data_IF_662987810540
#
_entry.id   IF_662987810540
#
_cell.length_a   1.000
_cell.length_b   1.000
_cell.length_c   1.000
_cell.angle_alpha   90.00
_cell.angle_beta   90.00
_cell.angle_gamma   90.00
#
_symmetry.space_group_name_H-M   'P 1'
#
loop_
_entity.id
_entity.type
_entity.pdbx_description
1 polymer ?
#
# COMPACT_ATOMS: atom_id res chain seq x y z
N UNK A 1 -23.77 -10.99 16.01
CA UNK A 1 -23.40 -9.83 17.50
C UNK A 1 -21.18 -9.69 17.44
N UNK A 2 -20.82 -8.56 17.08
CA UNK A 2 -19.22 -8.58 16.75
C UNK A 2 -18.98 -8.88 18.40
N UNK A 3 -17.76 -9.78 18.14
CA UNK A 3 -17.07 -9.50 19.28
C UNK A 3 -16.07 -8.28 19.04
N UNK A 4 -16.40 -7.95 20.65
CA UNK A 4 -15.50 -6.48 20.80
C UNK A 4 -14.32 -6.90 22.13
N UNK A 5 -13.20 -6.52 21.50
CA UNK A 5 -12.43 -5.68 20.82
C UNK A 5 -12.35 -6.21 19.53
N UNK A 6 -12.53 -5.51 18.32
CA UNK A 6 -11.77 -5.87 17.06
C UNK A 6 -10.18 -6.18 16.74
N UNK A 7 -9.99 -6.57 16.02
CA UNK A 7 -8.49 -6.30 15.61
C UNK A 7 -8.19 -5.01 15.34
N UNK A 8 -8.89 -4.31 14.68
CA UNK A 8 -8.59 -2.37 14.10
C UNK A 8 -8.59 -1.76 15.60
N UNK A 9 -9.51 -2.20 16.42
CA UNK A 9 -9.81 -1.59 18.07
C UNK A 9 -8.88 -1.95 18.96
N UNK A 10 -8.23 -3.22 19.18
CA UNK A 10 -7.42 -3.61 19.82
C UNK A 10 -5.26 -2.96 18.96
N UNK A 11 -5.33 -2.58 18.04
CA UNK A 11 -4.03 -1.78 17.36
C UNK A 11 -4.43 -0.05 17.66
N UNK A 12 -5.22 0.30 17.82
CA UNK A 12 -6.19 1.52 18.36
C UNK A 12 -5.38 1.91 19.47
N UNK A 13 -6.03 1.02 20.43
CA UNK A 13 -6.20 0.62 21.72
C UNK A 13 -4.48 0.78 21.81
N UNK A 14 -3.39 -0.06 21.48
CA UNK A 14 -1.89 -0.09 21.43
C UNK A 14 -1.36 0.76 20.98
N UNK A 15 -1.73 1.84 19.69
CA UNK A 15 -1.02 2.56 19.84
C UNK A 15 -1.34 4.06 20.29
N UNK A 16 -2.62 4.06 21.13
CA UNK A 16 -2.93 5.08 22.45
C UNK A 16 -2.11 5.07 23.47
N UNK A 17 -2.09 3.59 24.03
CA UNK A 17 -1.53 3.84 25.44
C UNK A 17 0.20 3.94 24.81
N UNK A 18 0.94 3.26 23.99
CA UNK A 18 2.13 3.51 23.47
C UNK A 18 2.27 5.28 23.16
N UNK A 19 1.87 5.76 22.75
CA UNK A 19 2.07 7.16 22.34
C UNK A 19 1.85 7.91 23.57
N UNK A 20 0.92 7.91 24.12
CA UNK A 20 0.06 8.60 24.97
C UNK A 20 0.72 8.63 26.40
N UNK A 21 1.09 7.42 26.88
CA UNK A 21 1.42 6.63 28.16
C UNK A 21 3.11 6.32 28.39
N UNK A 22 3.34 5.29 27.37
CA UNK A 22 4.65 4.94 27.19
C UNK A 22 5.94 5.91 26.61
N UNK A 23 6.13 6.45 25.36
CA UNK A 23 6.75 7.37 24.64
C UNK A 23 7.18 8.86 25.88
N UNK A 24 6.00 9.33 25.99
CA UNK A 24 6.30 10.49 26.93
C UNK A 24 7.92 9.95 28.08
N UNK A 25 7.42 8.68 28.56
CA UNK A 25 8.70 8.25 29.83
C UNK A 25 9.80 7.62 29.58
N UNK A 26 10.03 7.42 27.81
CA UNK A 26 11.32 6.84 27.37
C UNK A 26 11.84 8.26 26.87
N UNK A 27 14.06 7.99 27.28
CA UNK A 27 14.44 8.54 26.12
C UNK A 27 15.58 7.83 25.30
N UNK A 28 16.19 8.78 24.70
CA UNK A 28 17.50 7.62 23.49
C UNK A 28 17.12 7.21 22.96
N UNK A 29 17.85 5.82 22.81
CA UNK A 29 17.44 4.12 22.15
C UNK A 29 16.24 4.10 21.67
N UNK A 30 15.66 3.65 23.20
CA UNK A 30 14.61 3.39 23.77
C UNK A 30 13.29 3.81 23.07
N UNK A 31 13.20 5.25 22.96
CA UNK A 31 12.19 6.39 22.47
C UNK A 31 12.28 6.34 21.10
N UNK A 32 13.40 6.33 20.18
CA UNK A 32 13.24 5.93 18.77
C UNK A 32 12.58 4.49 18.20
N UNK A 33 13.14 3.52 19.49
CA UNK A 33 12.52 1.87 18.59
C UNK A 33 10.79 1.83 19.11
N UNK A 34 10.69 2.48 19.99
CA UNK A 34 9.24 2.69 20.30
C UNK A 34 7.92 3.92 19.25
N UNK A 35 9.36 4.67 18.84
CA UNK A 35 8.12 5.67 17.84
C UNK A 35 7.87 4.79 16.78
N UNK A 36 9.21 3.78 16.32
CA UNK A 36 9.64 2.58 14.97
C UNK A 36 7.89 1.66 15.21
N UNK A 37 8.06 1.43 16.78
CA UNK A 37 6.92 0.50 17.27
C UNK A 37 5.43 0.84 16.76
N UNK A 38 5.28 1.93 17.13
CA UNK A 38 3.91 3.34 16.96
C UNK A 38 3.73 2.80 15.03
N UNK A 39 5.04 3.26 14.46
CA UNK A 39 4.94 3.45 12.56
C UNK A 39 4.32 1.94 12.73
N UNK A 40 5.20 0.72 12.86
CA UNK A 40 4.42 -0.42 12.54
C UNK A 40 2.77 -0.37 12.96
N UNK A 41 2.38 -0.33 14.31
CA UNK A 41 0.98 -0.59 14.29
C UNK A 41 -0.02 0.60 13.52
N UNK A 42 0.43 1.61 13.52
CA UNK A 42 -0.17 2.78 12.83
C UNK A 42 -0.60 2.23 11.02
N UNK A 43 0.64 1.23 10.54
CA UNK A 43 0.63 0.42 9.48
C UNK A 43 -0.60 -0.51 8.97
N UNK A 44 -0.28 -1.56 10.06
CA UNK A 44 -0.95 -2.88 10.62
C UNK A 44 -2.56 -2.36 10.48
N UNK A 45 -2.75 -1.22 11.39
CA UNK A 45 -3.86 -0.61 11.57
C UNK A 45 -5.00 -0.32 10.26
N UNK A 46 -4.19 0.39 9.13
CA UNK A 46 -4.50 1.13 8.04
C UNK A 46 -4.81 -0.33 6.75
N UNK A 47 -3.58 -1.23 6.78
CA UNK A 47 -3.86 -2.16 5.98
C UNK A 47 -5.30 -2.76 6.69
N UNK A 48 -5.92 -2.93 7.68
CA UNK A 48 -7.23 -3.59 8.34
C UNK A 48 -8.26 -2.79 8.06
N UNK A 49 -8.41 -1.15 7.93
CA UNK A 49 -8.89 -0.24 7.60
C UNK A 49 -9.02 -0.42 6.00
N UNK A 50 -8.24 -0.05 5.49
CA UNK A 50 -8.42 -0.11 4.13
C UNK A 50 -8.83 -1.71 3.57
N UNK A 51 -9.13 -2.85 4.17
CA UNK A 51 -9.90 -4.24 3.60
C UNK A 51 -9.05 -4.77 2.72
N UNK A 52 -10.23 -5.59 1.97
CA UNK A 52 -9.93 -5.65 0.52
C UNK A 52 -9.95 -4.90 -0.79
N UNK A 53 -10.46 -3.09 -0.78
CA UNK A 53 -10.71 -2.20 -1.32
C UNK A 53 -9.18 -1.98 -2.00
N UNK A 54 -7.97 -1.74 -1.37
CA UNK A 54 -6.54 -1.61 -2.09
C UNK A 54 -6.56 -2.84 -2.77
N UNK A 55 -6.44 -3.96 -2.54
CA UNK A 55 -6.52 -5.50 -3.43
C UNK A 55 -7.05 -5.24 -4.60
N UNK A 56 -8.96 -4.71 -4.12
CA UNK A 56 -9.52 -4.83 -6.22
C UNK A 56 -9.07 -3.74 -6.57
N UNK A 57 -9.29 -2.26 -6.12
CA UNK A 57 -8.49 -1.45 -7.19
C UNK A 57 -7.54 -1.74 -8.05
N UNK A 58 -6.57 -2.73 -7.01
CA UNK A 58 -4.78 -2.91 -7.89
C UNK A 58 -5.43 -4.21 -8.86
N UNK A 59 -6.90 -5.21 -8.82
CA UNK A 59 -6.63 -5.93 -9.70
C UNK A 59 -7.74 -5.70 -10.74
N UNK A 60 -8.44 -4.78 -10.49
CA UNK A 60 -9.10 -3.81 -11.60
C UNK A 60 -8.23 -3.01 -12.63
N UNK A 61 -7.13 -2.23 -11.93
CA UNK A 61 -6.41 -1.99 -13.38
C UNK A 61 -5.58 -2.77 -13.51
N UNK A 62 -5.20 -4.30 -13.40
CA UNK A 62 -4.73 -5.27 -13.84
C UNK A 62 -5.82 -5.62 -15.12
N UNK A 63 -7.05 -5.84 -15.16
CA UNK A 63 -7.76 -5.71 -15.62
C UNK A 63 -8.75 -5.05 -16.79
N UNK A 64 -8.06 -3.82 -16.41
CA UNK A 64 -8.16 -2.98 -17.35
C UNK A 64 -6.56 -3.03 -18.69
N UNK A 65 -5.99 -3.46 -18.39
CA UNK A 65 -4.53 -3.23 -18.78
C UNK A 65 -4.52 -4.59 -19.35
N UNK A 66 -4.95 -6.13 -19.17
CA UNK A 66 -4.82 -7.28 -19.54
C UNK A 66 -6.74 -8.12 -19.69
N UNK A 67 -7.63 -7.36 -19.14
CA UNK A 67 -8.58 -8.31 -19.61
C UNK A 67 -9.18 -9.04 -17.98
N UNK A 68 -10.18 -8.67 -17.83
CA UNK A 68 -10.80 -9.37 -16.45
C UNK A 68 -10.86 -10.94 -16.62
N UNK A 69 -10.41 -11.56 -17.51
CA UNK A 69 -10.77 -12.89 -17.47
C UNK A 69 -9.44 -13.44 -16.99
N UNK A 70 -8.31 -13.11 -17.79
CA UNK A 70 -6.56 -12.64 -18.05
C UNK A 70 -6.54 -13.16 -15.81
N UNK A 71 -7.11 -11.61 -15.54
CA UNK A 71 -6.90 -11.70 -14.05
C UNK A 71 -7.68 -12.96 -13.27
N UNK A 72 -9.04 -13.43 -13.63
CA UNK A 72 -9.60 -14.11 -12.80
C UNK A 72 -9.04 -15.96 -13.01
N UNK A 73 -8.28 -15.96 -13.78
CA UNK A 73 -7.74 -17.52 -14.17
C UNK A 73 -6.19 -17.60 -13.60
N UNK A 74 -6.12 -16.71 -12.66
CA UNK A 74 -4.80 -16.83 -11.76
C UNK A 74 -4.89 -17.82 -10.51
N UNK A 75 -6.15 -18.15 -9.79
CA UNK A 75 -6.06 -18.55 -8.79
C UNK A 75 -5.92 -17.73 -7.61
N UNK A 76 -5.54 -18.40 -6.21
CA UNK A 76 -5.36 -17.77 -5.06
C UNK A 76 -5.75 -16.84 -4.47
N UNK A 77 -5.05 -16.37 -3.67
CA UNK A 77 -5.77 -14.89 -2.67
C UNK A 77 -5.11 -13.34 -3.69
N UNK A 78 -5.71 -12.87 -3.09
CA UNK A 78 -5.51 -11.27 -3.95
C UNK A 78 -4.44 -10.93 -3.76
N UNK A 79 -3.35 -10.98 -3.20
CA UNK A 79 -2.01 -10.76 -3.18
C UNK A 79 -1.44 -11.45 -3.64
N UNK A 80 -0.98 -12.80 -4.06
CA UNK A 80 -0.46 -13.92 -4.45
C UNK A 80 -0.93 -13.48 -6.03
N UNK A 81 -2.22 -13.12 -6.24
CA UNK A 81 -2.59 -12.96 -8.09
C UNK A 81 -1.76 -11.28 -7.96
N UNK A 82 -1.99 -10.57 -7.60
CA UNK A 82 -1.26 -9.17 -7.54
C UNK A 82 0.21 -9.42 -7.73
N UNK A 83 0.93 -9.97 -6.96
CA UNK A 83 2.04 -10.76 -7.21
C UNK A 83 2.80 -11.17 -8.94
N UNK A 84 1.54 -12.33 -8.63
CA UNK A 84 1.91 -12.82 -10.05
C UNK A 84 2.03 -11.62 -11.50
N UNK A 85 0.67 -10.97 -11.11
CA UNK A 85 0.47 -9.90 -12.28
C UNK A 85 1.94 -8.99 -12.32
N UNK A 86 2.11 -8.62 -11.63
CA UNK A 86 2.91 -7.27 -11.12
C UNK A 86 4.51 -8.18 -11.79
N UNK A 87 4.74 -9.48 -11.46
CA UNK A 87 5.87 -10.25 -12.28
C UNK A 87 5.73 -10.17 -13.70
N UNK A 88 4.94 -10.76 -14.08
CA UNK A 88 4.64 -10.22 -15.44
C UNK A 88 4.60 -9.19 -16.35
N UNK A 89 4.04 -8.09 -15.78
CA UNK A 89 4.03 -6.81 -16.39
C UNK A 89 5.97 -6.34 -16.51
N UNK A 90 6.32 -6.59 -14.89
CA UNK A 90 7.47 -5.96 -14.97
C UNK A 90 8.84 -7.35 -15.97
N UNK A 91 8.06 -8.42 -16.73
CA UNK A 91 9.00 -8.77 -17.40
C UNK A 91 8.55 -7.94 -19.23
N UNK A 92 7.19 -7.69 -19.37
CA UNK A 92 6.71 -7.36 -20.85
C UNK A 92 7.48 -5.84 -20.73
N UNK A 93 7.55 -5.22 -19.65
CA UNK A 93 8.38 -3.77 -19.36
C UNK A 93 9.53 -4.26 -20.12
N UNK A 94 10.42 -5.01 -19.34
CA UNK A 94 11.86 -5.13 -19.58
C UNK A 94 11.95 -5.28 -21.01
N UNK A 95 11.10 -6.23 -21.48
CA UNK A 95 11.22 -6.67 -23.13
C UNK A 95 10.49 -5.68 -23.71
N UNK A 96 10.90 -4.43 -24.14
CA UNK A 96 9.70 -3.41 -24.45
C UNK A 96 9.17 -3.17 -24.94
N UNK A 97 8.10 -4.02 -24.61
CA UNK A 97 6.96 -4.40 -25.11
C UNK A 97 5.53 -3.02 -24.78
N UNK A 98 5.87 -2.07 -24.62
CA UNK A 98 5.49 -0.96 -24.23
C UNK A 98 6.16 0.51 -24.00
N UNK A 99 7.36 0.35 -24.95
CA UNK A 99 8.11 1.35 -25.27
C UNK A 99 7.76 2.47 -26.46
N UNK A 100 6.47 1.77 -27.13
CA UNK A 100 6.25 2.77 -28.33
C UNK A 100 4.96 3.50 -27.38
N UNK A 101 4.24 3.39 -26.22
CA UNK A 101 3.05 3.71 -25.41
C UNK A 101 3.60 3.95 -24.11
N UNK A 102 4.20 4.58 -23.54
CA UNK A 102 4.91 4.19 -22.02
C UNK A 102 3.85 5.45 -20.99
N UNK A 103 3.18 5.96 -21.60
CA UNK A 103 2.30 6.82 -21.01
C UNK A 103 0.44 5.98 -21.40
N UNK A 104 0.47 4.64 -21.92
CA UNK A 104 -0.63 4.19 -22.14
C UNK A 104 -0.94 3.32 -21.13
N UNK A 105 -2.25 2.21 -21.74
CA UNK A 105 -2.48 1.94 -20.29
C UNK A 105 -1.66 1.15 -18.90
N UNK A 106 -0.67 0.80 -18.99
CA UNK A 106 0.74 0.41 -18.29
C UNK A 106 0.76 1.39 -17.15
N UNK A 107 0.23 2.87 -17.98
CA UNK A 107 1.04 3.94 -16.65
C UNK A 107 -0.24 3.92 -15.81
N UNK A 108 -1.77 3.78 -16.11
CA UNK A 108 -2.68 3.48 -15.29
C UNK A 108 -2.19 2.42 -14.24
N UNK A 109 -1.88 1.53 -14.15
CA UNK A 109 -1.64 0.32 -13.09
C UNK A 109 -0.50 0.18 -12.27
N UNK A 110 0.29 1.49 -13.04
CA UNK A 110 1.82 1.86 -12.35
C UNK A 110 0.91 2.78 -11.24
N UNK A 111 0.49 3.92 -11.76
CA UNK A 111 -0.03 5.04 -10.84
C UNK A 111 -0.96 4.25 -9.95
N UNK A 112 -2.05 3.73 -9.92
CA UNK A 112 -2.53 2.70 -9.25
C UNK A 112 -1.81 2.00 -8.02
N UNK A 113 -0.84 1.49 -8.42
CA UNK A 113 0.42 0.74 -7.26
C UNK A 113 0.69 1.31 -6.49
N UNK A 114 1.82 2.54 -7.12
CA UNK A 114 2.31 3.36 -6.58
C UNK A 114 1.20 3.98 -5.34
N UNK A 115 0.25 4.44 -5.82
CA UNK A 115 -0.83 5.01 -4.73
C UNK A 115 -1.42 4.20 -3.40
N UNK A 116 -1.81 2.98 -3.58
CA UNK A 116 -2.18 1.66 -2.99
C UNK A 116 -0.97 2.05 -1.84
N UNK A 117 0.21 1.78 -2.18
CA UNK A 117 1.42 1.55 -1.72
C UNK A 117 1.64 2.69 -0.71
N UNK A 118 1.36 4.11 -1.53
CA UNK A 118 1.92 5.02 -0.43
C UNK A 118 0.55 5.02 0.58
N UNK A 119 -0.66 4.94 0.21
CA UNK A 119 -1.48 5.08 1.27
C UNK A 119 -1.45 4.58 2.66
N UNK A 120 -0.65 3.08 2.38
CA UNK A 120 -0.26 2.45 3.45
C UNK A 120 0.76 3.04 4.45
N UNK A 121 1.76 3.47 3.19
CA UNK A 121 2.91 3.29 3.99
C UNK A 121 3.27 4.82 4.10
N UNK A 122 2.92 6.01 3.61
CA UNK A 122 3.20 7.30 3.91
C UNK A 122 1.60 8.44 3.28
N UNK A 123 0.43 8.48 3.96
CA UNK A 123 -0.60 9.15 3.05
C UNK A 123 -0.25 10.14 2.64
N UNK A 124 0.50 10.81 3.68
CA UNK A 124 0.86 12.48 3.23
C UNK A 124 1.27 12.48 2.53
N UNK A 125 1.72 11.91 1.39
CA UNK A 125 2.35 12.37 0.42
C UNK A 125 1.39 12.43 -1.00
N UNK A 126 -0.11 11.38 -0.46
CA UNK A 126 -0.70 11.84 -1.38
C UNK A 126 -1.77 13.06 -1.30
N UNK A 127 -1.86 13.95 -0.06
CA UNK A 127 -2.80 14.83 -0.13
C UNK A 127 -1.33 16.18 -0.03
N UNK A 128 -0.04 15.85 -0.40
CA UNK A 128 0.47 17.41 -0.74
C UNK A 128 0.96 17.82 -2.36
N UNK A 129 -0.25 18.97 -2.50
CA UNK A 129 0.08 19.07 -3.74
C UNK A 129 0.71 19.99 -4.56
N UNK A 130 2.33 19.54 -3.91
CA UNK A 130 3.41 19.89 -4.13
C UNK A 130 4.22 19.32 -3.92
N UNK A 131 5.26 18.69 -4.59
CA UNK A 131 6.44 17.94 -4.82
C UNK A 131 6.82 18.05 -6.13
N UNK A 132 8.27 19.23 -6.12
CA UNK A 132 8.40 18.96 -7.79
C UNK A 132 9.24 18.00 -7.38
N UNK A 133 10.18 17.38 -8.30
CA UNK A 133 10.89 16.47 -8.61
C UNK A 133 12.62 16.97 -7.75
N UNK A 134 12.92 16.53 -7.18
CA UNK A 134 14.47 17.48 -6.30
C UNK A 134 15.09 17.25 -8.12
N UNK A 135 15.38 18.17 -8.93
CA UNK A 135 16.87 17.40 -9.95
C UNK A 135 15.91 18.52 -11.15
N UNK A 136 14.82 19.18 -11.06
CA UNK A 136 14.66 20.51 -11.94
C UNK A 136 15.19 21.49 -11.94
N UNK A 137 16.55 21.47 -12.04
CA UNK A 137 17.36 22.97 -12.07
C UNK A 137 18.41 22.45 -13.27
#
# INVERSE_FOLDING_TARGET
MSDRPNKGELLAAAEETLRDEVLPALEGSAKYAALMVAAAIATARREIETGHDAARRTLDAYAELYGHDNVHRSGGTADERINALSRDLAHEIRAGTYDADLLGPVFGVLETQVVERLGLSNPRFLTSSGYSQPGAE
#
